data_IF_449210484327
#
_entry.id   IF_449210484327
#
_cell.length_a   1.000
_cell.length_b   1.000
_cell.length_c   1.000
_cell.angle_alpha   90.00
_cell.angle_beta   90.00
_cell.angle_gamma   90.00
#
_symmetry.space_group_name_H-M   'P 1'
#
loop_
_entity.id
_entity.type
_entity.pdbx_description
1 polymer ?
#
# COMPACT_ATOMS: atom_id res chain seq x y z
N UNK A 1 -9.50 -14.35 2.80
CA UNK A 1 -9.22 -14.97 1.14
C UNK A 1 -8.02 -14.55 0.83
N UNK A 2 -7.52 -15.08 -0.13
CA UNK A 2 -5.64 -15.24 -0.25
C UNK A 2 -5.87 -13.86 -1.33
N UNK A 3 -4.70 -12.95 -1.12
CA UNK A 3 -4.70 -11.71 -1.87
C UNK A 3 -4.28 -11.57 -3.65
N UNK A 4 -4.79 -11.84 -4.51
CA UNK A 4 -4.06 -11.58 -5.38
C UNK A 4 -3.19 -10.63 -5.91
N UNK A 5 -1.62 -11.00 -5.82
CA UNK A 5 -0.61 -10.04 -6.40
C UNK A 5 -0.88 -10.10 -8.04
N UNK A 6 -1.90 -9.23 -7.99
CA UNK A 6 -1.74 -8.65 -9.61
C UNK A 6 -1.16 -7.89 -10.24
N UNK A 7 -0.46 -7.74 -11.21
CA UNK A 7 0.69 -7.44 -11.70
C UNK A 7 0.43 -6.32 -13.47
N UNK A 8 0.40 -5.01 -13.60
CA UNK A 8 0.24 -4.69 -14.24
C UNK A 8 1.43 -3.56 -15.29
N UNK A 9 1.37 -3.48 -16.83
CA UNK A 9 3.08 -3.00 -17.28
C UNK A 9 3.05 -2.22 -17.78
N UNK A 10 1.97 -1.53 -17.64
CA UNK A 10 1.69 0.64 -17.69
C UNK A 10 0.69 0.20 -19.11
N UNK A 11 0.67 -1.02 -19.52
CA UNK A 11 0.04 -0.32 -20.81
C UNK A 11 -1.41 -1.42 -21.09
N UNK A 12 -1.88 -2.10 -19.81
CA UNK A 12 -2.63 -2.84 -19.82
C UNK A 12 -3.74 -3.09 -18.45
N UNK A 13 -4.67 -2.84 -18.46
CA UNK A 13 -5.91 -3.17 -17.03
C UNK A 13 -5.87 -4.23 -16.29
N UNK A 14 -4.54 -5.37 -16.57
CA UNK A 14 -4.93 -6.90 -16.54
C UNK A 14 -3.43 -6.66 -15.99
N UNK A 15 -3.36 -7.14 -14.39
CA UNK A 15 -2.80 -8.24 -14.14
C UNK A 15 -1.57 -9.21 -14.89
N UNK A 16 -0.68 -9.15 -15.31
CA UNK A 16 0.35 -10.43 -16.08
C UNK A 16 0.73 -11.13 -14.79
N UNK A 17 0.86 -12.08 -14.74
CA UNK A 17 1.81 -12.91 -13.85
C UNK A 17 3.47 -12.54 -13.55
N UNK A 18 4.41 -12.26 -14.31
CA UNK A 18 5.67 -11.69 -14.60
C UNK A 18 6.01 -10.42 -14.23
N UNK A 19 5.52 -9.39 -14.21
CA UNK A 19 5.62 -8.18 -13.56
C UNK A 19 5.63 -7.94 -12.01
N UNK A 20 6.09 -6.60 -11.03
CA UNK A 20 6.16 -5.94 -10.40
C UNK A 20 5.17 -4.98 -9.42
N UNK A 21 4.13 -5.86 -8.79
CA UNK A 21 2.83 -4.30 -8.75
C UNK A 21 2.16 -4.63 -7.10
N UNK A 22 1.50 -3.43 -6.59
CA UNK A 22 1.04 -3.46 -5.40
C UNK A 22 -0.82 -3.35 -5.49
N UNK A 23 -1.20 -3.67 -4.13
CA UNK A 23 -2.91 -3.56 -4.22
C UNK A 23 -2.90 -3.24 -2.73
N UNK A 24 -3.74 -2.76 -2.34
CA UNK A 24 -4.89 -2.26 -1.21
C UNK A 24 -6.14 -2.53 -1.08
N UNK A 25 -6.60 -3.56 -0.48
CA UNK A 25 -8.27 -3.64 -0.41
C UNK A 25 -8.69 -3.62 0.91
N UNK A 26 -8.34 -3.25 1.60
CA UNK A 26 -8.70 -3.04 3.40
C UNK A 26 -8.30 -1.63 3.71
N UNK A 27 -9.34 -0.80 3.50
CA UNK A 27 -9.40 0.72 4.40
C UNK A 27 -8.57 1.27 5.80
N UNK A 28 -8.62 0.11 6.38
CA UNK A 28 -8.08 0.02 7.84
C UNK A 28 -6.75 0.22 7.22
N UNK A 29 -6.00 -0.40 6.20
CA UNK A 29 -4.60 -0.62 6.12
C UNK A 29 -3.99 1.01 5.24
N UNK A 30 -4.92 1.15 4.68
CA UNK A 30 -4.74 2.18 4.26
C UNK A 30 -4.75 3.78 4.96
N UNK A 31 -5.51 3.94 5.52
CA UNK A 31 -5.76 5.00 6.29
C UNK A 31 -4.85 4.74 7.42
N UNK A 32 -4.07 3.69 7.76
CA UNK A 32 -3.52 3.52 8.67
C UNK A 32 -2.05 4.36 8.35
N UNK A 33 -1.54 3.81 6.88
CA UNK A 33 0.02 4.26 6.18
C UNK A 33 -0.30 5.70 5.50
N UNK A 34 -1.56 6.32 5.38
CA UNK A 34 -2.02 7.37 4.71
C UNK A 34 -1.12 8.74 5.21
N UNK A 35 -1.04 8.84 6.00
CA UNK A 35 0.88 9.68 6.71
C UNK A 35 1.68 9.66 6.02
N UNK A 36 2.35 8.09 6.01
CA UNK A 36 3.53 7.89 5.20
C UNK A 36 3.45 8.06 3.82
N UNK A 37 2.21 7.90 3.30
CA UNK A 37 2.07 8.11 1.71
C UNK A 37 1.91 9.45 1.42
N UNK A 38 1.10 10.04 2.32
CA UNK A 38 1.62 11.67 1.74
C UNK A 38 2.93 12.22 1.86
N UNK A 39 4.02 11.31 3.12
CA UNK A 39 5.20 12.07 3.19
C UNK A 39 6.29 11.83 1.85
N UNK A 40 5.38 10.21 1.22
CA UNK A 40 6.16 9.67 -0.11
C UNK A 40 5.76 10.81 -1.48
N UNK A 41 4.42 11.23 -1.34
CA UNK A 41 3.88 11.70 -1.92
C UNK A 41 4.31 13.30 -2.28
N UNK A 42 4.92 13.97 -1.16
CA UNK A 42 5.61 15.30 -1.12
C UNK A 42 7.21 14.69 -1.20
N UNK A 43 7.26 13.91 -1.16
CA UNK A 43 8.72 13.62 -1.82
C UNK A 43 8.69 13.52 -3.53
N UNK A 44 8.01 12.74 -3.98
CA UNK A 44 8.41 11.96 -4.78
C UNK A 44 7.32 12.35 -5.92
N UNK A 45 6.17 12.73 -5.55
CA UNK A 45 5.29 13.20 -6.10
C UNK A 45 3.77 11.99 -7.05
N UNK A 46 4.67 11.21 -6.20
CA UNK A 46 3.61 10.16 -6.72
C UNK A 46 3.00 9.32 -5.66
N UNK A 47 1.56 9.37 -5.88
CA UNK A 47 0.71 8.83 -4.79
C UNK A 47 1.00 7.73 -4.78
N UNK A 48 0.36 7.01 -3.61
CA UNK A 48 -0.60 5.34 -3.41
C UNK A 48 -1.97 5.72 -2.94
N UNK A 49 -2.74 5.97 -3.62
CA UNK A 49 -4.06 5.94 -3.43
C UNK A 49 -4.80 4.70 -3.50
N UNK A 50 -6.38 4.62 -3.09
CA UNK A 50 -7.31 3.33 -3.30
C UNK A 50 -8.33 3.65 -5.22
N UNK A 51 -7.95 4.87 -5.18
CA UNK A 51 -8.51 5.11 -6.49
C UNK A 51 -7.73 5.46 -8.09
N UNK A 52 -6.66 5.76 -7.44
CA UNK A 52 -5.70 6.18 -8.77
C UNK A 52 -4.06 5.26 -8.60
N UNK A 53 -3.96 4.92 -10.24
CA UNK A 53 -2.41 4.45 -10.46
C UNK A 53 -1.48 4.91 -10.23
N UNK A 54 -0.49 4.39 -9.72
CA UNK A 54 0.84 5.23 -9.74
C UNK A 54 2.38 4.59 -10.15
N UNK A 55 3.30 4.77 -10.13
CA UNK A 55 4.22 3.89 -10.93
C UNK A 55 5.79 4.13 -10.34
N UNK A 56 6.35 3.57 -9.18
CA UNK A 56 7.76 4.00 -8.83
C UNK A 56 8.87 3.55 -9.57
N UNK A 57 9.75 4.48 -9.74
CA UNK A 57 10.81 3.80 -10.32
C UNK A 57 12.11 4.53 -9.91
N UNK A 58 13.29 4.02 -9.85
CA UNK A 58 14.37 4.52 -9.86
C UNK A 58 14.32 5.40 -8.35
N UNK A 59 14.82 6.68 -8.04
CA UNK A 59 14.56 7.38 -7.26
C UNK A 59 13.49 6.78 -6.26
N UNK A 60 12.02 7.56 -6.83
CA UNK A 60 10.64 7.07 -6.61
C UNK A 60 10.49 5.73 -6.13
N UNK A 61 11.80 4.47 -6.56
CA UNK A 61 11.44 3.12 -6.06
C UNK A 61 11.97 2.58 -4.73
N UNK A 62 13.35 4.00 -4.80
CA UNK A 62 14.20 3.81 -3.54
C UNK A 62 13.52 4.78 -1.97
N UNK A 63 12.67 5.57 -2.64
CA UNK A 63 11.68 5.97 -1.59
C UNK A 63 10.79 5.73 -1.27
N UNK A 64 9.66 4.12 -2.27
CA UNK A 64 8.75 3.92 -1.34
C UNK A 64 9.17 2.62 -0.84
N UNK A 65 10.92 1.92 -1.08
CA UNK A 65 11.07 1.10 0.11
C UNK A 65 11.66 1.42 1.45
N UNK A 66 11.67 2.88 1.06
CA UNK A 66 12.20 3.37 2.85
C UNK A 66 10.81 3.59 3.82
N UNK A 67 9.59 3.90 3.17
CA UNK A 67 8.46 3.85 3.13
C UNK A 67 7.58 2.52 4.00
N UNK A 68 7.88 1.54 3.03
CA UNK A 68 7.74 0.43 3.64
C UNK A 68 8.12 -0.25 4.48
N UNK A 69 9.69 0.35 4.69
CA UNK A 69 10.51 -0.25 5.99
C UNK A 69 10.45 0.25 7.00
N UNK A 70 9.71 1.71 6.88
CA UNK A 70 9.07 2.28 8.30
C UNK A 70 7.88 1.83 8.50
N UNK A 71 6.94 1.55 7.32
CA UNK A 71 5.36 1.24 8.19
C UNK A 71 5.69 -0.02 8.47
N UNK A 72 6.41 -1.31 8.02
CA UNK A 72 7.18 -2.40 9.23
C UNK A 72 7.18 -2.21 10.41
N UNK A 73 7.98 -1.01 10.42
CA UNK A 73 8.84 -0.65 12.00
C UNK A 73 7.51 -0.18 12.99
N UNK A 74 6.28 1.22 12.21
CA UNK A 74 5.00 1.03 12.66
C UNK A 74 4.43 0.12 13.47
N UNK A 75 4.08 -0.94 12.38
CA UNK A 75 3.34 -2.06 12.39
C UNK A 75 3.64 -2.64 13.72
N UNK A 76 5.15 -3.22 13.67
CA UNK A 76 5.30 -3.80 14.93
C UNK A 76 5.22 -3.91 16.45
N UNK A 77 5.04 -2.38 16.56
CA UNK A 77 4.94 -1.35 17.80
C UNK A 77 3.22 -1.43 18.32
N UNK A 78 2.40 -1.62 17.09
CA UNK A 78 1.05 -1.81 17.43
C UNK A 78 0.77 -2.77 18.12
N UNK A 79 -0.49 -3.00 18.84
CA UNK A 79 -0.93 -4.99 18.92
C UNK A 79 -1.16 -5.28 18.48
N UNK A 80 -1.65 -6.61 18.97
CA UNK A 80 -2.17 -7.88 17.93
C UNK A 80 -3.37 -7.77 16.96
N UNK A 81 -4.13 -6.54 17.29
CA UNK A 81 -5.45 -6.22 16.88
C UNK A 81 -5.62 -4.72 17.53
N UNK A 82 -5.78 -3.59 16.81
CA UNK A 82 -6.40 -2.62 17.07
C UNK A 82 -7.69 -1.51 15.72
N UNK A 83 -8.09 -0.75 16.18
CA UNK A 83 -8.98 -0.10 15.46
C UNK A 83 -8.57 1.08 14.32
N UNK A 84 -8.50 1.57 13.64
CA UNK A 84 -8.09 2.67 12.41
C UNK A 84 -9.29 2.82 11.93
N UNK A 85 -9.30 4.10 12.38
CA UNK A 85 -10.43 5.26 11.75
C UNK A 85 -10.21 5.72 10.28
N UNK A 86 -11.44 5.10 9.18
CA UNK A 86 -11.76 4.96 8.18
C UNK A 86 -12.04 5.92 7.46
N UNK A 87 -13.40 6.62 8.70
CA UNK A 87 -13.99 7.87 7.45
C UNK A 87 -14.84 7.87 8.85
N UNK A 88 -15.64 8.88 8.58
CA UNK A 88 -16.60 9.65 8.92
C UNK A 88 -18.20 9.78 8.24
N UNK A 89 -19.35 8.79 9.00
CA UNK A 89 -20.98 8.75 7.82
C UNK A 89 -21.55 9.92 8.37
N UNK A 90 -21.81 11.05 7.88
CA UNK A 90 -22.50 11.99 7.81
C UNK A 90 -24.10 12.07 8.00
N UNK A 91 -24.87 11.01 6.84
CA UNK A 91 -25.99 10.64 6.66
C UNK A 91 -26.57 9.08 6.61
N UNK A 92 -27.21 8.24 7.21
CA UNK A 92 -28.55 9.14 7.59
C UNK A 92 -28.56 9.78 8.82
N UNK A 93 -27.03 9.21 9.92
CA UNK A 93 -26.63 9.44 11.01
C UNK A 93 -25.64 9.52 11.39
N UNK A 94 -24.76 10.70 12.12
CA UNK A 94 -23.62 10.73 11.78
C UNK A 94 -22.63 9.49 13.42
N UNK A 95 -21.31 8.87 12.05
CA UNK A 95 -21.07 7.56 12.92
C UNK A 95 -19.64 7.90 12.26
N UNK A 96 -18.79 7.80 13.24
CA UNK A 96 -17.50 7.27 12.95
C UNK A 96 -17.25 5.73 12.91
N UNK A 97 -16.45 6.00 11.36
CA UNK A 97 -16.15 4.32 10.79
C UNK A 97 -14.84 3.96 11.41
N UNK A 98 -14.79 2.49 11.82
CA UNK A 98 -13.43 2.05 12.34
C UNK A 98 -13.44 1.01 11.79
N UNK A 99 -12.22 0.45 11.72
CA UNK A 99 -11.71 -0.87 10.88
C UNK A 99 -10.66 -1.73 11.78
N UNK A 100 -10.88 -2.81 11.93
CA UNK A 100 -9.83 -3.73 13.07
C UNK A 100 -8.81 -4.11 12.04
N UNK A 101 -7.72 -3.95 11.98
CA UNK A 101 -6.41 -3.88 11.51
C UNK A 101 -5.75 -5.47 12.43
N UNK A 102 -5.25 -6.82 11.92
CA UNK A 102 -4.64 -7.37 12.86
C UNK A 102 -3.26 -7.03 11.73
N UNK A 103 -2.31 -7.19 13.32
CA UNK A 103 -1.06 -7.06 13.01
C UNK A 103 -0.35 -8.01 12.48
N UNK A 104 -0.44 -8.89 12.40
CA UNK A 104 -0.07 -10.09 11.79
C UNK A 104 -0.04 -10.05 9.62
N UNK A 105 -1.50 -10.09 9.90
CA UNK A 105 -1.45 -9.67 8.79
C UNK A 105 -1.36 -8.12 7.89
N UNK A 106 -1.02 -7.67 8.89
CA UNK A 106 -0.24 -5.90 7.62
C UNK A 106 1.10 -6.53 7.56
N UNK A 107 1.49 -7.30 8.85
CA UNK A 107 2.98 -7.23 8.71
C UNK A 107 3.04 -8.53 7.25
N UNK A 108 2.08 -9.08 7.08
CA UNK A 108 2.26 -10.05 5.63
C UNK A 108 2.36 -9.47 4.66
N UNK A 109 1.22 -8.55 4.63
CA UNK A 109 1.16 -7.93 3.54
C UNK A 109 2.56 -6.65 3.10
N UNK A 110 3.02 -5.87 4.54
CA UNK A 110 4.23 -5.27 4.05
C UNK A 110 5.54 -5.79 3.74
N UNK A 111 5.52 -7.45 3.91
CA UNK A 111 6.39 -7.74 3.59
C UNK A 111 6.64 -8.36 2.04
N UNK A 112 5.22 -9.10 1.91
CA UNK A 112 5.10 -9.26 0.44
C UNK A 112 5.28 -7.35 -0.41
N UNK A 113 4.94 -7.00 -0.08
CA UNK A 113 5.17 -5.75 -0.53
C UNK A 113 6.52 -5.24 -1.24
N UNK A 114 7.42 -5.76 0.09
CA UNK A 114 8.90 -5.35 -0.01
C UNK A 114 9.53 -6.39 -0.55
N UNK A 115 9.02 -7.81 -0.67
CA UNK A 115 9.86 -8.23 -1.64
C UNK A 115 9.50 -8.22 -3.24
N UNK A 116 8.27 -7.77 -3.41
CA UNK A 116 7.63 -6.80 -4.96
C UNK A 116 8.78 -6.06 -5.46
N UNK A 117 9.03 -5.05 -4.20
CA UNK A 117 10.16 -3.59 -4.82
C UNK A 117 11.94 -3.82 -4.70
N UNK A 118 11.81 -5.39 -3.75
CA UNK A 118 13.46 -5.96 -3.89
C UNK A 118 13.47 -6.58 -5.26
N UNK A 119 12.57 -7.67 -6.00
CA UNK A 119 12.39 -8.21 -7.08
C UNK A 119 12.44 -7.03 -7.91
N UNK A 120 11.50 -5.83 -8.18
CA UNK A 120 11.67 -4.85 -9.59
C UNK A 120 12.84 -4.23 -9.22
N UNK A 121 13.66 -3.82 -8.41
CA UNK A 121 14.74 -3.10 -7.96
C UNK A 121 16.02 -4.33 -8.87
N UNK A 122 16.10 -5.31 -8.51
CA UNK A 122 17.16 -6.69 -8.97
C UNK A 122 16.78 -6.26 -10.48
N UNK A 123 15.39 -6.64 -11.05
CA UNK A 123 14.90 -6.36 -12.46
C UNK A 123 15.44 -5.17 -13.27
N UNK A 124 15.81 -4.43 -12.81
CA UNK A 124 15.44 -2.96 -13.13
C UNK A 124 14.53 -2.42 -13.90
N UNK A 125 13.29 -2.55 -13.18
CA UNK A 125 11.90 -2.28 -13.44
C UNK A 125 11.14 -1.58 -12.59
N UNK A 126 9.88 -1.30 -13.04
CA UNK A 126 9.42 0.13 -11.90
C UNK A 126 8.13 -0.60 -11.50
N UNK A 127 7.97 -0.47 -10.48
CA UNK A 127 6.39 -0.88 -9.23
C UNK A 127 5.61 0.06 -9.48
N UNK A 128 4.43 -0.47 -10.14
CA UNK A 128 2.80 -0.46 -10.33
C UNK A 128 2.31 -0.16 -9.02
N UNK A 129 1.52 0.34 -8.33
CA UNK A 129 0.35 0.69 -7.50
C UNK A 129 -0.93 0.63 -8.30
N UNK A 130 -1.58 0.09 -7.95
CA UNK A 130 -2.74 -0.06 -8.48
C UNK A 130 -4.26 0.56 -7.84
N UNK A 131 -4.93 1.20 -8.18
CA UNK A 131 -6.46 2.03 -7.38
C UNK A 131 -7.71 1.04 -7.90
N UNK A 132 -8.69 0.69 -7.52
CA UNK A 132 -9.55 0.09 -8.30
C UNK A 132 -10.60 1.03 -9.09
#
# INVERSE_FOLDING_TARGET
>A
MPLDIGIGGGGSCVPRPDEPSLQLHNDGYYWFLQPLFAELRSETGQSIDLYDDSTFSGTGLAALERVITRAIALVQTQPACWQVHTGTQMHPEFQELFEEVRQDRFLELLHNWQEVISRARNLDRPVVCWGD
#
